data_IF_652214996676
#
_entry.id   IF_652214996676
#
_cell.length_a   1.000
_cell.length_b   1.000
_cell.length_c   1.000
_cell.angle_alpha   90.00
_cell.angle_beta   90.00
_cell.angle_gamma   90.00
#
_symmetry.space_group_name_H-M   'P 1'
#
loop_
_entity.id
_entity.type
_entity.pdbx_description
1 polymer ?
#
# COMPACT_ATOMS: atom_id res chain seq x y z
N UNK A 1 -6.44 -25.63 15.68
CA UNK A 1 -5.40 -24.94 16.43
C UNK A 1 -5.02 -23.89 14.73
N UNK A 2 -5.99 -22.14 14.83
CA UNK A 2 -5.83 -21.55 13.68
C UNK A 2 -4.26 -21.42 13.60
N UNK A 3 -3.79 -21.39 12.32
CA UNK A 3 -2.39 -21.28 12.23
C UNK A 3 -2.39 -20.07 12.03
N UNK A 4 -1.04 -18.81 12.73
CA UNK A 4 -1.05 -18.01 12.91
C UNK A 4 -0.65 -17.67 11.16
N UNK A 5 -1.55 -16.39 10.62
CA UNK A 5 -0.48 -16.17 9.04
C UNK A 5 0.48 -15.28 9.29
N UNK A 6 1.23 -15.43 8.22
CA UNK A 6 2.32 -14.44 8.58
C UNK A 6 2.57 -13.98 7.15
N UNK A 7 2.52 -12.63 7.08
CA UNK A 7 2.55 -11.35 5.93
C UNK A 7 4.21 -10.64 6.22
N UNK A 8 4.72 -10.40 4.88
CA UNK A 8 5.40 -10.00 4.68
C UNK A 8 5.19 -8.57 3.69
N UNK A 9 5.54 -7.78 4.22
CA UNK A 9 5.21 -6.07 3.63
C UNK A 9 6.93 -5.56 3.29
N UNK A 10 7.35 -5.28 2.27
CA UNK A 10 8.55 -4.73 1.34
C UNK A 10 8.63 -3.27 1.45
N UNK A 11 8.78 -2.47 2.00
CA UNK A 11 8.54 -1.12 1.46
C UNK A 11 9.34 0.15 1.11
N UNK A 12 8.92 0.86 -0.01
CA UNK A 12 10.42 1.63 -0.68
C UNK A 12 9.86 2.96 0.66
N UNK A 13 11.07 3.32 1.06
CA UNK A 13 10.80 5.13 1.75
C UNK A 13 11.02 4.70 3.25
N UNK A 14 11.57 6.06 3.55
CA UNK A 14 12.21 5.60 5.22
C UNK A 14 11.54 6.35 6.07
N UNK A 15 10.08 7.03 5.55
CA UNK A 15 9.28 7.78 6.61
C UNK A 15 8.10 7.68 6.51
N UNK A 16 7.10 7.99 5.10
CA UNK A 16 5.51 7.99 5.38
C UNK A 16 4.51 6.98 5.15
N UNK A 17 5.24 6.16 4.32
CA UNK A 17 4.50 4.87 3.99
C UNK A 17 4.41 3.81 5.16
N UNK A 18 5.90 3.47 5.80
CA UNK A 18 5.68 2.70 6.91
C UNK A 18 5.22 3.81 8.42
N UNK A 19 5.24 5.10 8.37
CA UNK A 19 4.32 5.82 9.66
C UNK A 19 3.14 5.53 9.30
N UNK A 20 2.12 5.36 8.01
CA UNK A 20 0.91 5.51 7.98
C UNK A 20 0.88 3.78 8.11
N UNK A 21 1.48 2.51 7.89
CA UNK A 21 0.99 1.33 8.30
C UNK A 21 1.37 1.10 9.59
N UNK A 22 2.29 1.22 10.22
CA UNK A 22 2.53 1.80 11.65
C UNK A 22 1.01 1.98 12.95
N UNK A 23 0.76 3.26 11.99
CA UNK A 23 -0.11 3.43 12.98
C UNK A 23 -1.80 2.98 13.13
N UNK A 24 -2.04 2.38 11.17
CA UNK A 24 -2.95 1.90 10.90
C UNK A 24 -3.34 0.19 11.08
N UNK A 25 -2.32 -0.54 11.29
CA UNK A 25 -2.09 -1.65 12.02
C UNK A 25 -2.44 -1.34 13.82
N UNK A 26 -1.66 -1.00 14.06
CA UNK A 26 -1.93 -0.50 16.16
C UNK A 26 -3.63 0.33 16.20
N UNK A 27 -4.44 0.65 15.40
CA UNK A 27 -5.45 1.32 15.22
C UNK A 27 -6.64 -0.07 14.78
N UNK A 28 -6.13 -1.17 14.22
CA UNK A 28 -6.28 -2.56 14.08
C UNK A 28 -6.37 -3.51 15.35
N UNK A 29 -5.67 -3.36 16.25
CA UNK A 29 -5.41 -4.20 17.44
C UNK A 29 -4.19 -4.83 17.06
N UNK A 30 -3.28 -4.44 16.35
CA UNK A 30 -1.93 -5.48 16.20
C UNK A 30 -0.83 -4.48 17.06
N UNK A 31 0.13 -5.37 17.94
CA UNK A 31 1.03 -4.79 18.55
C UNK A 31 2.01 -4.83 17.84
N UNK A 32 3.40 -4.01 18.43
CA UNK A 32 4.45 -3.63 17.44
C UNK A 32 5.48 -4.88 18.43
N UNK A 33 5.83 -5.70 18.17
CA UNK A 33 6.65 -7.04 18.79
C UNK A 33 8.30 -6.32 19.24
N UNK A 34 8.38 -6.33 18.16
CA UNK A 34 10.25 -6.44 17.31
C UNK A 34 10.19 -5.08 16.62
N UNK A 35 11.35 -4.46 16.94
CA UNK A 35 12.59 -3.39 15.92
C UNK A 35 13.89 -3.53 15.89
N UNK A 36 13.80 -3.86 14.38
CA UNK A 36 15.56 -4.45 14.29
C UNK A 36 15.99 -3.89 13.28
N UNK A 37 17.23 -3.91 13.22
CA UNK A 37 18.02 -3.90 11.64
C UNK A 37 18.18 -5.46 11.05
N UNK A 38 17.75 -5.55 9.75
CA UNK A 38 18.04 -6.78 9.41
C UNK A 38 19.18 -6.47 8.01
N UNK A 39 20.09 -6.79 8.65
CA UNK A 39 20.79 -7.41 7.72
C UNK A 39 20.73 -8.20 6.46
N UNK A 40 20.98 -7.16 5.08
CA UNK A 40 21.27 -8.85 4.05
C UNK A 40 23.05 -8.57 3.30
N UNK A 41 23.28 -9.60 3.22
CA UNK A 41 24.60 -9.56 2.12
C UNK A 41 23.99 -9.21 1.01
N UNK A 42 25.88 -8.43 0.82
CA UNK A 42 26.01 -8.02 -0.95
C UNK A 42 24.84 -7.18 -1.00
N UNK A 43 23.88 -6.38 -0.13
CA UNK A 43 22.81 -5.58 -0.04
C UNK A 43 23.04 -4.48 1.14
N UNK A 44 23.02 -4.72 2.00
CA UNK A 44 23.21 -3.86 3.19
C UNK A 44 22.02 -3.89 4.66
N UNK A 45 21.61 -2.92 4.91
CA UNK A 45 21.04 -3.08 6.20
C UNK A 45 19.32 -2.27 6.04
N UNK A 46 18.11 -2.65 6.63
CA UNK A 46 16.82 -2.74 6.34
C UNK A 46 16.16 -3.01 7.60
N UNK A 47 15.78 -1.66 7.87
CA UNK A 47 14.91 -1.31 8.82
C UNK A 47 13.46 -2.59 9.18
N UNK A 48 13.12 -3.47 10.04
CA UNK A 48 12.08 -4.04 10.41
C UNK A 48 11.23 -4.04 11.28
N UNK A 49 9.92 -4.25 11.33
CA UNK A 49 9.36 -4.10 12.19
C UNK A 49 8.22 -5.31 12.49
N UNK A 50 8.51 -6.29 13.33
CA UNK A 50 7.27 -7.04 13.75
C UNK A 50 5.93 -6.79 14.28
N UNK A 51 5.18 -7.65 14.18
CA UNK A 51 3.74 -6.89 14.61
C UNK A 51 2.66 -7.89 14.69
N UNK A 52 2.63 -8.09 15.86
CA UNK A 52 1.23 -9.50 15.95
C UNK A 52 -0.38 -9.03 16.68
N UNK A 53 -0.99 -9.87 16.38
CA UNK A 53 -2.20 -9.79 17.00
C UNK A 53 -2.59 -11.47 17.30
N UNK A 54 -3.83 -11.80 17.60
CA UNK A 54 -4.05 -13.38 17.77
C UNK A 54 -3.82 -14.03 16.90
N UNK A 55 -4.58 -13.54 15.38
CA UNK A 55 -4.56 -14.34 14.22
C UNK A 55 -3.39 -14.10 13.18
N UNK A 56 -2.45 -13.15 13.45
CA UNK A 56 -1.94 -12.83 11.78
C UNK A 56 -0.20 -12.15 12.70
N UNK A 57 0.71 -12.42 12.19
CA UNK A 57 1.81 -11.64 11.83
C UNK A 57 1.92 -11.24 10.71
N UNK A 58 2.73 -9.52 10.62
CA UNK A 58 3.02 -9.11 10.08
C UNK A 58 4.30 -8.34 10.17
N UNK A 59 5.25 -8.78 9.23
CA UNK A 59 6.43 -8.25 9.26
C UNK A 59 6.82 -7.01 8.14
N UNK A 60 7.17 -5.75 8.71
CA UNK A 60 7.19 -4.52 7.79
C UNK A 60 9.03 -4.27 7.74
N UNK A 61 9.47 -4.25 6.43
CA UNK A 61 10.69 -4.43 6.03
C UNK A 61 10.63 -2.91 5.22
N UNK A 62 11.43 -2.01 5.46
CA UNK A 62 11.86 -1.08 4.74
C UNK A 62 13.14 -0.41 4.35
N UNK A 63 13.32 0.13 3.32
CA UNK A 63 14.79 0.45 2.50
C UNK A 63 14.17 1.69 1.62
N UNK A 64 15.45 2.33 1.26
CA UNK A 64 15.55 2.73 0.15
C UNK A 64 15.35 2.34 -1.03
N UNK A 65 14.71 3.43 -2.35
CA UNK A 65 15.06 2.40 -3.56
C UNK A 65 15.89 1.83 -3.90
N UNK A 66 16.83 2.58 -4.08
CA UNK A 66 18.55 1.45 -4.52
C UNK A 66 18.22 0.02 -3.84
N UNK A 67 18.31 0.61 -2.54
CA UNK A 67 18.13 -1.00 -1.76
C UNK A 67 17.20 -2.51 -2.08
N UNK A 68 16.01 -1.74 -2.23
CA UNK A 68 14.93 -2.44 -2.46
C UNK A 68 15.28 -2.97 -4.16
N UNK A 69 15.29 -2.13 -5.09
CA UNK A 69 16.16 -2.26 -6.20
C UNK A 69 17.37 -3.92 -6.52
N UNK A 70 18.05 -3.70 -5.38
CA UNK A 70 19.34 -4.52 -5.85
C UNK A 70 18.64 -5.60 -4.64
N UNK A 71 17.66 -5.45 -3.85
CA UNK A 71 16.93 -7.08 -3.98
C UNK A 71 16.16 -7.77 -4.47
N UNK A 72 15.44 -7.18 -5.17
CA UNK A 72 14.76 -7.41 -6.29
C UNK A 72 15.40 -7.94 -7.45
N UNK A 73 16.91 -7.70 -7.70
CA UNK A 73 17.80 -8.50 -8.30
C UNK A 73 17.95 -9.80 -7.66
N UNK A 74 18.54 -9.67 -6.80
CA UNK A 74 18.71 -10.55 -6.42
C UNK A 74 17.29 -11.71 -6.06
N UNK A 75 16.73 -11.70 -5.45
CA UNK A 75 15.43 -12.10 -5.76
C UNK A 75 14.62 -12.83 -6.70
N UNK A 76 15.09 -12.39 -7.63
CA UNK A 76 15.24 -12.92 -9.60
C UNK A 76 15.86 -13.56 -9.62
N UNK A 77 16.93 -14.15 -8.93
CA UNK A 77 17.47 -15.72 -9.33
C UNK A 77 16.62 -16.73 -8.67
N UNK A 78 16.10 -17.75 -9.34
CA UNK A 78 15.73 -18.57 -9.17
C UNK A 78 15.49 -19.77 -8.08
N UNK A 79 17.12 -19.54 -7.78
CA UNK A 79 17.94 -20.22 -6.34
C UNK A 79 17.48 -19.93 -5.06
N UNK A 80 17.20 -18.43 -4.99
CA UNK A 80 16.92 -17.37 -3.92
C UNK A 80 15.72 -17.40 -3.69
N UNK A 81 15.15 -18.11 -2.02
CA UNK A 81 13.95 -17.98 -1.64
C UNK A 81 13.84 -16.31 -0.70
N UNK A 82 12.96 -15.76 -0.78
CA UNK A 82 12.65 -14.68 -0.06
C UNK A 82 13.13 -14.56 1.54
N UNK A 83 12.24 -16.04 1.93
CA UNK A 83 12.64 -16.43 3.13
C UNK A 83 13.94 -16.56 3.89
N UNK A 84 14.91 -17.17 2.79
CA UNK A 84 16.22 -17.06 3.06
C UNK A 84 17.09 -15.56 2.99
N UNK A 85 16.63 -15.13 2.20
CA UNK A 85 17.04 -13.93 2.47
C UNK A 85 16.74 -12.85 3.57
N UNK A 86 15.49 -12.87 4.47
CA UNK A 86 15.30 -12.25 5.59
C UNK A 86 15.90 -12.85 6.54
N UNK A 87 16.62 -14.03 6.26
CA UNK A 87 17.06 -14.74 7.59
C UNK A 87 16.07 -15.04 8.73
N UNK A 88 14.90 -15.48 8.34
CA UNK A 88 13.83 -15.72 9.33
C UNK A 88 13.61 -16.81 10.01
N UNK A 89 13.92 -16.91 10.89
CA UNK A 89 14.14 -18.27 11.59
C UNK A 89 12.92 -18.56 11.99
N UNK A 90 11.69 -17.49 11.32
CA UNK A 90 10.06 -18.00 11.50
C UNK A 90 9.73 -18.16 10.35
N UNK A 91 8.92 -18.95 10.08
CA UNK A 91 7.74 -19.40 8.92
C UNK A 91 7.95 -18.98 7.80
N UNK A 92 7.76 -19.69 6.94
CA UNK A 92 6.94 -19.50 5.23
C UNK A 92 6.13 -18.61 5.50
N UNK A 93 6.34 -17.56 4.67
CA UNK A 93 4.75 -16.57 4.53
C UNK A 93 4.18 -16.75 3.67
N UNK A 94 3.21 -16.89 4.31
CA UNK A 94 1.75 -16.60 3.17
C UNK A 94 1.30 -15.55 2.47
N UNK A 95 1.76 -14.76 2.58
CA UNK A 95 1.06 -13.15 1.72
C UNK A 95 2.93 -12.36 2.03
N UNK A 96 2.91 -11.88 0.60
CA UNK A 96 4.24 -11.00 0.58
C UNK A 96 3.78 -10.20 -0.52
N UNK A 97 3.97 -8.59 -0.11
CA UNK A 97 3.66 -7.70 -0.96
C UNK A 97 4.72 -6.69 -0.60
N UNK A 98 5.04 -6.31 -1.87
CA UNK A 98 5.72 -5.08 -2.05
C UNK A 98 5.55 -3.83 -3.03
N UNK A 99 5.69 -2.47 -1.37
CA UNK A 99 4.72 -1.37 -1.97
C UNK A 99 5.81 -0.57 -2.22
N UNK A 100 5.57 -0.21 -3.30
CA UNK A 100 6.55 0.34 -4.09
C UNK A 100 6.42 1.72 -4.59
N UNK A 101 7.46 3.44 -4.46
CA UNK A 101 7.17 4.04 -5.17
C UNK A 101 7.50 4.89 -6.57
N UNK A 102 5.47 4.77 -7.55
CA UNK A 102 5.91 4.90 -8.63
C UNK A 102 5.96 6.57 -9.70
N UNK A 103 6.35 7.47 -8.74
CA UNK A 103 6.57 8.65 -9.35
C UNK A 103 8.05 9.03 -9.73
N UNK A 104 8.80 7.73 -9.60
CA UNK A 104 10.31 8.16 -10.71
C UNK A 104 10.58 6.89 -11.26
N UNK A 105 9.32 6.20 -11.66
CA UNK A 105 9.66 4.43 -12.08
C UNK A 105 8.85 5.06 -13.75
N UNK A 106 9.63 4.07 -15.11
CA UNK A 106 8.67 3.97 -16.25
C UNK A 106 8.05 3.07 -16.70
N UNK A 107 7.30 2.89 -17.21
CA UNK A 107 6.37 1.84 -17.48
C UNK A 107 6.83 0.56 -17.64
N UNK A 108 8.45 0.24 -17.78
CA UNK A 108 8.70 -1.14 -18.53
C UNK A 108 9.29 -1.26 -16.89
N UNK A 109 9.56 -0.64 -16.22
CA UNK A 109 10.25 -1.09 -14.36
C UNK A 109 8.95 -1.72 -13.73
N UNK A 110 7.58 -1.26 -14.12
CA UNK A 110 6.68 -0.95 -13.18
C UNK A 110 6.50 -2.71 -13.81
N UNK A 111 6.05 -2.76 -15.08
CA UNK A 111 5.83 -4.26 -15.83
C UNK A 111 6.72 -5.33 -15.19
N UNK A 112 7.61 -5.23 -15.22
CA UNK A 112 8.88 -6.17 -14.54
C UNK A 112 8.88 -6.81 -12.94
N UNK A 113 8.24 -5.47 -11.99
CA UNK A 113 7.97 -5.75 -10.92
C UNK A 113 6.60 -6.46 -10.78
N UNK A 114 5.39 -6.07 -11.49
CA UNK A 114 4.71 -6.82 -11.46
C UNK A 114 4.49 -8.57 -11.85
N UNK A 115 5.02 -8.92 -12.56
CA UNK A 115 5.56 -10.44 -12.89
C UNK A 115 6.53 -10.66 -11.92
N UNK A 116 6.73 -10.59 -10.90
CA UNK A 116 7.69 -11.13 -9.96
C UNK A 116 6.31 -11.34 -8.88
N UNK A 117 5.48 -10.12 -8.66
CA UNK A 117 4.39 -10.30 -7.20
C UNK A 117 3.21 -10.01 -7.95
N UNK A 118 2.77 -11.30 -9.25
CA UNK A 118 1.34 -11.34 -10.08
C UNK A 118 0.28 -12.32 -9.31
N UNK A 119 0.83 -12.57 -8.36
CA UNK A 119 0.01 -13.48 -7.13
C UNK A 119 -1.25 -13.07 -6.23
N UNK A 120 -2.76 -12.54 -6.69
CA UNK A 120 -2.82 -11.76 -5.46
C UNK A 120 -3.45 -12.56 -4.27
N UNK A 121 -3.60 -13.76 -4.76
CA UNK A 121 -3.88 -15.04 -3.61
C UNK A 121 -2.77 -14.66 -2.35
N UNK A 122 -1.70 -14.65 -2.76
CA UNK A 122 -0.36 -14.87 -2.23
C UNK A 122 0.73 -13.77 -2.45
N UNK A 123 1.25 -13.26 -3.08
CA UNK A 123 2.15 -11.86 -3.69
C UNK A 123 1.77 -11.09 -4.18
N UNK A 124 1.76 -9.76 -4.53
CA UNK A 124 1.03 -8.87 -5.01
C UNK A 124 1.95 -7.45 -5.16
N UNK A 125 2.20 -7.05 -6.18
CA UNK A 125 2.75 -5.74 -6.22
C UNK A 125 1.66 -4.55 -5.93
N UNK A 126 1.72 -3.76 -4.65
CA UNK A 126 1.20 -2.58 -4.09
C UNK A 126 2.19 -1.42 -4.39
N UNK A 127 1.53 -0.67 -5.64
CA UNK A 127 1.88 0.51 -6.38
C UNK A 127 1.68 1.35 -5.27
N UNK A 128 2.20 2.13 -4.87
CA UNK A 128 2.49 3.42 -3.45
C UNK A 128 2.70 4.49 -4.29
N UNK A 129 2.29 5.64 -3.81
CA UNK A 129 3.13 6.98 -4.21
C UNK A 129 2.48 7.59 -2.51
N UNK A 130 3.77 8.43 -2.35
CA UNK A 130 3.44 9.00 -0.75
C UNK A 130 2.87 10.56 -1.11
N UNK A 131 1.34 10.33 -1.23
CA UNK A 131 0.45 11.18 -1.27
C UNK A 131 -0.04 11.11 0.08
N UNK A 132 0.25 10.98 1.17
CA UNK A 132 -0.48 11.30 2.05
C UNK A 132 -2.04 12.01 2.45
N UNK A 133 -1.39 13.07 1.69
CA UNK A 133 -2.04 14.26 1.19
C UNK A 133 -3.66 14.05 0.00
N UNK A 134 -3.31 12.87 -0.67
CA UNK A 134 -4.58 12.41 -1.68
C UNK A 134 -5.67 11.73 -0.42
N UNK A 135 -5.00 10.72 0.59
CA UNK A 135 -5.56 10.35 1.59
C UNK A 135 -6.88 11.64 1.94
N UNK A 136 -5.98 13.09 2.30
CA UNK A 136 -6.27 13.84 2.90
C UNK A 136 -7.72 14.76 2.04
N UNK A 137 -7.60 14.31 0.30
CA UNK A 137 -8.51 15.21 -0.36
C UNK A 137 -10.00 14.93 -0.34
N UNK A 138 -10.41 14.22 0.56
CA UNK A 138 -12.04 13.97 0.52
C UNK A 138 -12.91 15.05 1.23
N UNK A 139 -11.97 16.67 1.04
CA UNK A 139 -13.02 17.40 0.98
C UNK A 139 -13.68 18.07 0.12
N UNK A 140 -14.75 17.47 -0.24
CA UNK A 140 -16.36 18.00 -1.22
C UNK A 140 -16.35 19.41 -1.05
N UNK A 141 -16.01 20.39 -0.44
CA UNK A 141 -16.37 21.95 -0.45
C UNK A 141 -14.95 22.43 -1.12
N UNK A 142 -14.12 21.48 -2.03
CA UNK A 142 -13.26 22.14 -2.00
C UNK A 142 -13.28 21.88 -3.87
N UNK A 143 -13.05 23.04 -4.66
CA UNK A 143 -13.38 22.98 -6.28
C UNK A 143 -11.48 21.25 -6.46
N UNK A 144 -12.06 20.81 -7.48
CA UNK A 144 -10.92 19.57 -7.66
C UNK A 144 -9.82 20.38 -8.19
N UNK A 145 -8.79 19.69 -7.50
CA UNK A 145 -7.45 20.37 -7.65
C UNK A 145 -7.03 19.82 -9.39
N UNK A 146 -6.99 20.93 -9.69
CA UNK A 146 -6.16 20.74 -11.63
C UNK A 146 -4.88 21.50 -11.55
N UNK A 147 -3.95 20.53 -10.65
CA UNK A 147 -2.54 20.19 -11.01
C UNK A 147 -1.83 19.42 -12.51
N UNK A 148 -1.08 20.17 -12.79
CA UNK A 148 -0.13 19.19 -13.64
C UNK A 148 0.88 18.79 -13.24
N UNK A 149 1.11 19.11 -11.82
CA UNK A 149 2.42 18.44 -11.12
C UNK A 149 2.17 17.80 -9.73
N UNK A 150 2.80 17.06 -9.02
CA UNK A 150 2.63 16.58 -7.62
C UNK A 150 3.02 17.43 -7.23
N UNK A 151 4.19 17.66 -7.04
CA UNK A 151 4.28 19.15 -5.73
C UNK A 151 3.32 20.02 -5.57
N UNK A 152 2.87 20.73 -6.98
CA UNK A 152 2.12 21.79 -6.60
C UNK A 152 0.73 21.15 -5.75
N UNK A 153 0.16 20.34 -5.87
CA UNK A 153 -1.14 19.70 -5.32
C UNK A 153 -0.24 19.38 -3.64
N UNK A 154 0.55 18.89 -3.26
CA UNK A 154 0.79 18.35 -1.97
C UNK A 154 0.93 19.69 -1.25
N UNK A 155 1.79 21.04 -1.83
CA UNK A 155 1.59 22.16 -1.12
C UNK A 155 0.29 22.74 -1.02
N UNK A 156 -0.98 22.73 -1.81
CA UNK A 156 -1.83 23.32 -1.38
C UNK A 156 -2.40 22.20 -0.63
N UNK A 157 -2.40 20.92 -0.73
CA UNK A 157 -2.99 20.13 0.68
C UNK A 157 -2.45 20.63 2.08
N UNK A 158 -1.28 21.14 2.22
CA UNK A 158 -0.87 20.71 3.33
C UNK A 158 -1.07 22.25 3.48
N UNK A 159 -1.22 23.31 2.84
CA UNK A 159 -1.69 24.73 3.03
C UNK A 159 -3.07 24.95 3.70
N UNK A 160 -3.64 24.06 3.15
CA UNK A 160 -5.14 23.53 3.62
C UNK A 160 -5.39 23.24 4.93
N UNK A 161 -4.76 22.55 4.77
CA UNK A 161 -4.86 21.63 6.10
C UNK A 161 -3.62 22.59 7.30
N UNK A 162 -3.33 23.28 7.17
CA UNK A 162 -2.07 23.93 8.01
C UNK A 162 -1.03 22.85 8.15
N UNK A 163 -0.27 22.33 7.89
CA UNK A 163 0.02 21.40 8.19
C UNK A 163 -0.34 20.02 9.14
N UNK A 164 -1.31 19.94 9.19
CA UNK A 164 -2.08 18.88 10.13
C UNK A 164 -2.79 17.95 9.06
N UNK A 165 -2.66 17.47 8.01
CA UNK A 165 -3.01 16.31 7.25
C UNK A 165 -2.55 14.87 8.07
N UNK A 166 -1.69 14.47 8.54
CA UNK A 166 -1.52 13.43 9.12
C UNK A 166 -2.54 13.23 10.56
N UNK A 167 -2.93 14.19 11.26
CA UNK A 167 -4.20 14.34 12.19
C UNK A 167 -5.54 13.89 11.28
N UNK A 168 -6.01 14.85 10.27
CA UNK A 168 -6.82 14.62 9.25
C UNK A 168 -7.33 13.18 9.21
N UNK A 169 -6.16 13.20 8.71
CA UNK A 169 -6.01 11.19 8.16
C UNK A 169 -6.36 10.25 9.21
N UNK A 170 -5.74 10.01 10.52
CA UNK A 170 -5.87 9.76 11.46
C UNK A 170 -7.38 9.57 11.79
N UNK A 171 -7.95 11.12 11.94
CA UNK A 171 -9.42 10.91 12.57
C UNK A 171 -10.68 10.94 11.11
N UNK A 172 -10.29 10.71 10.35
CA UNK A 172 -11.35 10.58 9.30
C UNK A 172 -10.72 9.13 8.15
N UNK A 173 -10.08 8.48 8.74
CA UNK A 173 -9.16 7.25 8.22
C UNK A 173 -10.36 5.98 7.59
N UNK A 174 -11.40 5.87 8.56
CA UNK A 174 -12.63 4.67 7.57
C UNK A 174 -13.45 5.45 6.76
N UNK A 175 -13.55 6.67 6.84
CA UNK A 175 -14.80 7.60 6.29
C UNK A 175 -13.94 7.82 4.43
N UNK A 176 -12.20 7.80 4.59
CA UNK A 176 -11.66 8.02 3.29
C UNK A 176 -11.41 6.69 2.67
N UNK A 177 -11.27 5.56 3.57
CA UNK A 177 -11.19 4.60 3.31
C UNK A 177 -12.36 4.39 2.28
N UNK A 178 -13.33 4.16 2.67
CA UNK A 178 -14.77 3.88 2.00
C UNK A 178 -15.18 4.98 1.08
N UNK A 179 -14.83 6.01 0.44
CA UNK A 179 -14.75 6.78 -0.54
C UNK A 179 -13.77 6.28 -1.12
N UNK A 180 -12.60 6.10 -1.41
CA UNK A 180 -11.69 5.42 -2.13
C UNK A 180 -12.25 4.15 -2.40
N UNK A 181 -12.87 3.23 -1.78
CA UNK A 181 -13.21 1.83 -2.03
C UNK A 181 -14.74 2.42 -2.87
N UNK A 182 -15.58 2.27 -2.49
CA UNK A 182 -16.30 2.93 -3.34
C UNK A 182 -15.74 3.84 -4.97
N UNK A 183 -15.13 4.71 -5.30
CA UNK A 183 -14.61 5.19 -5.97
C UNK A 183 -14.14 4.31 -6.99
N UNK A 184 -12.90 3.16 -6.82
CA UNK A 184 -12.29 2.45 -7.42
C UNK A 184 -13.61 1.80 -7.74
N UNK A 185 -14.26 0.81 -6.97
CA UNK A 185 -15.57 -0.01 -7.30
C UNK A 185 -16.42 0.52 -8.90
N UNK A 186 -16.59 1.78 -8.82
CA UNK A 186 -17.36 2.64 -9.82
C UNK A 186 -16.37 3.02 -11.11
N UNK A 187 -14.87 3.12 -10.55
CA UNK A 187 -14.28 3.46 -12.06
C UNK A 187 -14.38 2.20 -12.79
N UNK A 188 -13.79 1.04 -12.00
CA UNK A 188 -13.32 -0.29 -12.64
C UNK A 188 -14.50 -1.17 -12.84
N UNK A 189 -15.38 -0.96 -11.70
CA UNK A 189 -16.89 -2.05 -11.99
C UNK A 189 -16.36 -3.58 -11.66
N UNK A 190 -15.16 -3.55 -10.94
CA UNK A 190 -14.14 -4.55 -10.18
C UNK A 190 -14.70 -4.76 -8.92
N UNK A 191 -15.24 -6.27 -8.16
CA UNK A 191 -15.68 -6.73 -7.14
C UNK A 191 -14.46 -7.55 -5.82
N UNK A 192 -13.57 -7.46 -6.81
CA UNK A 192 -12.41 -7.88 -5.87
C UNK A 192 -11.29 -7.11 -5.80
N UNK A 193 -11.17 -6.93 -4.38
CA UNK A 193 -10.31 -5.67 -4.39
C UNK A 193 -8.90 -5.73 -4.00
N UNK A 194 -8.85 -7.21 -4.74
CA UNK A 194 -7.07 -7.26 -5.10
C UNK A 194 -6.83 -7.05 -6.14
N UNK A 195 -7.56 -7.00 -7.20
CA UNK A 195 -7.48 -7.03 -8.27
C UNK A 195 -7.39 -5.24 -8.75
N UNK A 196 -7.93 -4.55 -8.04
CA UNK A 196 -8.23 -2.99 -7.92
C UNK A 196 -6.55 -2.03 -8.21
N UNK A 197 -5.32 -3.05 -7.47
CA UNK A 197 -3.97 -2.30 -7.62
C UNK A 197 -3.45 -2.76 -9.39
N UNK A 198 -3.77 -3.78 -9.86
CA UNK A 198 -3.84 -3.93 -11.15
C UNK A 198 -4.27 -2.97 -12.30
N UNK A 199 -5.52 -2.69 -11.58
CA UNK A 199 -6.22 -1.94 -12.67
C UNK A 199 -6.22 -0.45 -12.54
N UNK A 200 -5.68 0.07 -11.02
CA UNK A 200 -5.16 1.03 -11.15
C UNK A 200 -3.74 1.41 -12.04
N UNK A 201 -2.30 0.40 -11.90
CA UNK A 201 -1.21 0.46 -12.01
C UNK A 201 -1.78 0.59 -14.25
N UNK A 202 -2.22 -0.68 -14.94
CA UNK A 202 -2.70 -0.16 -16.26
C UNK A 202 -3.24 1.04 -16.18
N UNK A 203 -3.98 2.16 -15.61
CA UNK A 203 -5.00 2.95 -15.67
C UNK A 203 -3.76 3.86 -15.85
N UNK A 204 -2.60 3.69 -15.01
CA UNK A 204 -1.51 4.54 -15.14
C UNK A 204 -0.56 4.62 -16.28
N UNK A 205 -0.54 3.51 -16.64
CA UNK A 205 0.84 3.20 -17.23
C UNK A 205 0.21 3.92 -18.82
N UNK A 206 -1.16 3.34 -19.19
CA UNK A 206 -1.88 4.00 -20.15
C UNK A 206 -1.99 5.43 -20.48
N UNK A 207 -1.95 6.57 -19.05
CA UNK A 207 -2.21 7.82 -19.28
C UNK A 207 -0.65 8.11 -19.29
N UNK A 208 0.60 7.56 -19.38
CA UNK A 208 2.08 8.16 -19.20
C UNK A 208 2.09 7.94 -20.52
N UNK A 209 1.89 6.54 -21.38
CA UNK A 209 1.73 6.25 -22.94
C UNK A 209 1.54 7.70 -23.47
N UNK A 210 0.53 8.16 -22.31
CA UNK A 210 -0.36 9.24 -23.67
C UNK A 210 0.06 10.85 -23.10
N UNK A 211 1.72 10.95 -23.83
CA UNK A 211 2.41 11.98 -23.14
C UNK A 211 1.84 13.46 -24.32
N UNK A 212 0.20 13.89 -24.47
CA UNK A 212 -0.38 14.86 -24.34
C UNK A 212 -1.31 15.13 -24.20
N UNK A 213 -1.93 14.94 -23.23
CA UNK A 213 -3.26 15.35 -22.94
C UNK A 213 -3.38 15.89 -21.38
N UNK A 214 -4.34 17.02 -21.28
CA UNK A 214 -4.15 18.84 -20.59
C UNK A 214 -5.16 17.89 -19.35
N UNK A 215 -4.86 16.53 -18.96
CA UNK A 215 -5.52 15.83 -18.21
C UNK A 215 -4.95 14.93 -17.05
N UNK A 216 -3.42 15.12 -16.75
CA UNK A 216 -3.08 14.10 -16.06
C UNK A 216 -3.17 14.25 -14.57
N UNK A 217 -4.17 14.90 -14.10
CA UNK A 217 -4.11 15.55 -12.44
C UNK A 217 -4.84 14.40 -11.94
N UNK A 218 -5.29 13.59 -11.93
CA UNK A 218 -6.44 12.00 -11.51
C UNK A 218 -6.32 11.25 -11.27
N UNK A 219 -4.98 10.22 -11.70
CA UNK A 219 -4.77 9.35 -12.20
C UNK A 219 -3.86 8.72 -10.94
N UNK A 220 -3.09 10.05 -11.15
CA UNK A 220 -1.57 10.01 -9.58
C UNK A 220 -2.13 9.95 -8.44
N UNK A 221 -3.32 9.70 -7.98
CA UNK A 221 -3.52 10.10 -6.83
C UNK A 221 -4.45 8.80 -6.13
N UNK A 222 -4.98 7.90 -6.37
CA UNK A 222 -5.59 6.94 -5.85
C UNK A 222 -4.91 5.39 -5.55
N UNK A 223 -3.54 5.43 -5.83
CA UNK A 223 -2.77 4.22 -5.81
C UNK A 223 -3.00 3.83 -3.91
N UNK A 224 -2.12 4.90 -3.52
CA UNK A 224 -2.26 4.93 -2.28
C UNK A 224 -2.93 4.26 -0.87
N UNK A 225 -4.49 4.75 -1.17
CA UNK A 225 -5.37 4.77 -0.57
C UNK A 225 -5.67 2.87 -0.70
N UNK A 226 -5.75 2.56 -1.79
CA UNK A 226 -5.86 1.22 -2.66
C UNK A 226 -5.17 0.33 -2.07
N UNK A 227 -3.58 0.73 -1.57
CA UNK A 227 -2.70 -0.41 -1.17
C UNK A 227 -3.21 -0.14 0.29
N UNK A 228 -3.47 0.51 0.99
CA UNK A 228 -4.05 0.63 2.62
C UNK A 228 -5.17 -0.03 2.91
N UNK A 229 -6.77 -0.09 1.67
CA UNK A 229 -7.37 -0.63 2.08
C UNK A 229 -7.50 -2.39 2.03
N UNK A 230 -6.41 -2.57 0.73
CA UNK A 230 -6.01 -3.57 0.69
C UNK A 230 -5.43 -4.42 1.56
N UNK A 231 -4.33 -3.98 2.01
CA UNK A 231 -3.59 -4.21 3.55
C UNK A 231 -4.51 -4.81 4.44
N UNK A 232 -5.15 -4.03 4.60
CA UNK A 232 -6.28 -3.93 5.67
C UNK A 232 -6.86 -5.47 5.75
N UNK A 233 -7.45 -5.58 4.30
CA UNK A 233 -8.43 -6.39 4.22
C UNK A 233 -7.91 -7.84 4.29
N UNK A 234 -6.71 -8.08 3.49
CA UNK A 234 -5.60 -8.65 3.98
C UNK A 234 -5.42 -9.33 5.59
N UNK A 235 -4.81 -8.27 6.24
CA UNK A 235 -4.69 -8.47 7.45
C UNK A 235 -5.96 -9.10 8.35
N UNK A 236 -7.35 -8.81 7.37
CA UNK A 236 -8.52 -9.16 8.39
C UNK A 236 -9.30 -10.81 7.92
N UNK A 237 -8.18 -11.03 6.70
CA UNK A 237 -8.93 -12.03 5.76
C UNK A 237 -10.03 -12.14 5.03
N UNK A 238 -10.12 -10.94 4.85
CA UNK A 238 -11.12 -10.40 4.32
C UNK A 238 -11.24 -10.72 2.61
N UNK A 239 -10.00 -10.99 2.21
CA UNK A 239 -9.83 -11.56 0.86
C UNK A 239 -9.65 -13.13 0.50
N UNK A 240 -10.37 -13.79 1.05
CA UNK A 240 -10.63 -15.48 0.56
C UNK A 240 -11.54 -15.67 -0.33
N UNK A 241 -12.06 -14.88 -0.48
CA UNK A 241 -12.83 -15.10 -1.96
C UNK A 241 -12.56 -14.11 -3.12
N UNK A 242 -13.35 -14.64 -4.07
CA UNK A 242 -13.33 -13.80 -5.10
C UNK A 242 -14.61 -13.24 -4.56
N UNK A 243 -14.75 -11.40 -5.44
CA UNK A 243 -15.59 -10.59 -4.63
C UNK A 243 -16.06 -10.03 -3.56
N UNK A 244 -15.11 -9.82 -2.86
CA UNK A 244 -14.80 -9.87 -1.48
C UNK A 244 -15.23 -8.11 -1.14
N UNK A 245 -15.61 -7.24 -2.24
CA UNK A 245 -16.16 -6.02 -2.02
C UNK A 245 -17.01 -5.51 -0.87
N UNK A 246 -18.09 -6.47 -0.81
CA UNK A 246 -19.57 -6.31 0.11
C UNK A 246 -18.76 -6.73 1.56
N UNK A 247 -17.95 -7.37 1.43
CA UNK A 247 -17.37 -8.10 2.64
C UNK A 247 -15.61 -6.84 3.49
N UNK A 248 -15.36 -6.06 2.50
CA UNK A 248 -14.25 -4.97 2.54
C UNK A 248 -15.63 -3.83 3.24
N UNK A 249 -16.45 -3.63 2.50
CA UNK A 249 -16.90 -2.06 2.80
C UNK A 249 -17.93 -2.44 4.22
N UNK A 250 -18.38 -3.42 4.49
CA UNK A 250 -19.26 -3.67 5.53
C UNK A 250 -18.17 -3.32 7.11
N UNK A 251 -17.11 -3.86 7.06
CA UNK A 251 -16.36 -3.91 7.62
C UNK A 251 -15.52 -2.24 8.31
N UNK A 252 -15.66 -1.73 7.26
CA UNK A 252 -15.39 -0.35 7.27
C UNK A 252 -16.45 0.57 7.57
N UNK A 253 -17.20 0.31 7.29
CA UNK A 253 -18.75 0.74 7.62
C UNK A 253 -19.14 0.50 8.95
N UNK A 254 -19.06 -0.71 9.94
CA UNK A 254 -18.63 -0.98 11.11
C UNK A 254 -17.73 -0.68 11.66
N UNK A 255 -16.52 -0.39 11.38
CA UNK A 255 -15.50 0.54 12.13
C UNK A 255 -15.87 2.64 12.19
N UNK A 256 -16.47 2.57 11.22
CA UNK A 256 -17.48 3.72 10.88
C UNK A 256 -18.25 4.37 12.08
N UNK A 257 -19.01 3.27 12.59
CA UNK A 257 -20.22 3.29 13.41
C UNK A 257 -19.74 3.02 14.91
N UNK A 258 -18.53 2.51 15.08
CA UNK A 258 -18.03 2.07 16.30
C UNK A 258 -17.69 3.32 17.24
N UNK A 259 -16.50 4.29 15.95
CA UNK A 259 -15.50 5.44 16.25
C UNK A 259 -17.02 6.93 16.43
N UNK A 260 -17.78 6.76 16.85
CA UNK A 260 -18.70 8.36 16.56
C UNK A 260 -19.50 7.75 17.77
#
# INVERSE_FOLDING_TARGET
MNKTSNTLLIVEGSKTEPSIFLEVFKKYGFSVKNETKLSIDDIGQFDSYEFDNSKDNIIIVEGPRNRIHDLLLLINDPMISIERVFNSAYAHFQRIFLIYDVDHNDCDDIEQMMKQFSDESSEMLLLSSPCIEVIADFNRNRSECKYHHLKEYKNEINEFYNGQTMKYIHDNFEKLMLYFLKKNFADFNESNVVEHPHLVAKQINKENERHNSKHDSYVIYRYFTTVIYVAIACANHLTKQIDNYKDVIRFFEMKCVENN
#
